data_IF_221782667294
#
_entry.id   IF_221782667294
#
_cell.length_a   1.000
_cell.length_b   1.000
_cell.length_c   1.000
_cell.angle_alpha   90.00
_cell.angle_beta   90.00
_cell.angle_gamma   90.00
#
_symmetry.space_group_name_H-M   'P 1'
#
loop_
_entity.id
_entity.type
_entity.pdbx_description
1 polymer ?
#
# COMPACT_ATOMS: atom_id res chain seq x y z
N UNK A 1 -16.93 -18.18 -38.52
CA UNK A 1 -16.39 -16.73 -38.67
C UNK A 1 -16.38 -15.56 -37.30
N UNK A 2 -15.31 -14.94 -37.36
CA UNK A 2 -14.66 -14.49 -35.83
C UNK A 2 -15.40 -13.38 -35.30
N UNK A 3 -15.43 -14.14 -33.96
CA UNK A 3 -15.76 -12.75 -33.16
C UNK A 3 -15.75 -12.91 -31.36
N UNK A 4 -14.85 -13.56 -31.13
CA UNK A 4 -13.65 -13.35 -29.25
C UNK A 4 -12.95 -11.82 -30.09
N UNK A 5 -12.97 -11.19 -28.33
CA UNK A 5 -12.30 -10.04 -28.60
C UNK A 5 -13.11 -9.04 -28.17
N UNK A 6 -13.59 -8.75 -27.42
CA UNK A 6 -13.52 -7.57 -26.30
C UNK A 6 -13.30 -8.54 -24.86
N UNK A 7 -12.00 -7.95 -24.48
CA UNK A 7 -11.27 -7.86 -23.50
C UNK A 7 -10.91 -6.06 -23.52
N UNK A 8 -11.60 -5.60 -22.23
CA UNK A 8 -11.53 -4.61 -22.13
C UNK A 8 -10.11 -4.07 -21.96
N UNK A 9 -9.23 -3.37 -23.74
CA UNK A 9 -8.05 -3.21 -23.33
C UNK A 9 -8.65 -1.72 -22.96
N UNK A 10 -8.70 -1.21 -21.73
CA UNK A 10 -9.20 -0.27 -20.85
C UNK A 10 -7.52 -0.19 -20.30
N UNK A 11 -6.58 0.60 -20.59
CA UNK A 11 -5.65 0.51 -19.75
C UNK A 11 -5.86 1.84 -18.55
N UNK A 12 -5.72 1.04 -17.19
CA UNK A 12 -5.70 1.11 -16.46
C UNK A 12 -5.33 2.89 -15.70
N UNK A 13 -6.78 3.17 -15.03
CA UNK A 13 -6.20 5.19 -14.93
C UNK A 13 -5.00 5.92 -14.76
N UNK A 14 -4.31 5.08 -14.08
CA UNK A 14 -3.17 4.63 -13.30
C UNK A 14 -1.94 3.84 -13.46
N UNK A 15 -1.98 3.31 -14.71
CA UNK A 15 -1.31 2.42 -15.20
C UNK A 15 -1.16 1.21 -14.70
N UNK A 16 0.25 0.56 -14.59
CA UNK A 16 0.77 -0.37 -14.24
C UNK A 16 1.44 -0.34 -12.77
N UNK A 17 1.56 -1.45 -11.62
CA UNK A 17 2.59 -0.99 -10.64
C UNK A 17 3.73 -1.80 -10.61
N UNK A 18 4.23 -2.43 -9.82
CA UNK A 18 5.09 -3.44 -9.96
C UNK A 18 4.55 -4.95 -9.98
N UNK A 19 5.29 -5.56 -10.68
CA UNK A 19 4.44 -7.06 -11.43
C UNK A 19 3.40 -6.99 -11.87
N UNK A 20 2.99 -5.42 -13.12
CA UNK A 20 2.57 -5.79 -13.99
C UNK A 20 1.00 -5.23 -13.53
N UNK A 21 1.08 -5.38 -12.25
CA UNK A 21 -1.11 -5.21 -11.32
C UNK A 21 -1.31 -3.93 -12.06
N UNK A 22 -2.45 -3.70 -12.65
CA UNK A 22 -3.19 -2.71 -13.00
C UNK A 22 -3.79 -1.56 -11.95
N UNK A 23 -3.48 -0.91 -11.58
CA UNK A 23 -3.99 -0.12 -10.67
C UNK A 23 -5.26 1.02 -11.19
N UNK A 24 -6.11 0.17 -11.04
CA UNK A 24 -7.31 0.80 -11.56
C UNK A 24 -8.00 2.20 -10.88
N UNK A 25 -7.21 1.95 -9.57
CA UNK A 25 -8.43 2.86 -8.46
C UNK A 25 -7.37 3.54 -7.80
N UNK A 26 -7.69 4.61 -7.12
CA UNK A 26 -6.70 5.60 -6.15
C UNK A 26 -5.86 4.33 -4.77
N UNK A 27 -6.80 3.80 -4.73
CA UNK A 27 -6.17 2.39 -3.65
C UNK A 27 -4.94 2.16 -4.53
N UNK A 28 -4.86 1.59 -5.30
CA UNK A 28 -3.89 0.60 -5.75
C UNK A 28 -2.78 1.51 -5.78
N UNK A 29 -2.87 2.85 -6.55
CA UNK A 29 -2.09 3.98 -6.51
C UNK A 29 -0.79 3.67 -4.97
N UNK A 30 -2.06 3.91 -4.25
CA UNK A 30 -1.25 4.38 -3.13
C UNK A 30 -0.64 3.13 -2.79
N UNK A 31 -0.98 2.12 -2.39
CA UNK A 31 -0.68 0.89 -1.94
C UNK A 31 0.70 0.65 -2.83
N UNK A 32 1.04 0.82 -4.13
CA UNK A 32 2.41 1.06 -4.96
C UNK A 32 3.19 2.23 -4.50
N UNK A 33 2.54 3.11 -4.23
CA UNK A 33 3.85 4.63 -3.73
C UNK A 33 3.88 4.08 -2.10
N UNK A 34 3.24 3.63 -1.51
CA UNK A 34 3.24 3.20 -0.05
C UNK A 34 5.16 1.55 -0.57
N UNK A 35 4.73 0.78 -1.43
CA UNK A 35 5.61 0.24 -1.74
C UNK A 35 6.91 0.57 -1.94
N UNK A 36 6.77 1.35 -2.72
CA UNK A 36 7.81 2.42 -3.38
C UNK A 36 8.53 3.44 -2.14
N UNK A 37 8.33 3.74 -1.71
CA UNK A 37 8.52 4.48 -0.40
C UNK A 37 9.35 3.41 0.57
N UNK A 38 8.93 2.08 0.69
CA UNK A 38 9.57 1.33 1.55
C UNK A 38 10.70 1.13 1.02
N UNK A 39 10.56 0.16 0.00
CA UNK A 39 12.09 0.01 -1.12
C UNK A 39 12.64 1.10 -0.80
N UNK A 40 13.05 2.33 -1.10
CA UNK A 40 13.56 3.38 -1.45
C UNK A 40 14.02 3.14 0.39
N UNK A 41 13.75 2.89 1.08
CA UNK A 41 13.92 3.23 3.03
C UNK A 41 15.09 1.93 2.81
N UNK A 42 15.07 1.31 1.61
CA UNK A 42 15.96 -0.43 1.70
C UNK A 42 15.20 -1.30 2.75
N UNK A 43 13.84 -0.74 3.03
CA UNK A 43 12.96 -2.07 3.75
C UNK A 43 12.53 -3.10 2.32
N UNK A 44 13.48 -4.38 2.82
CA UNK A 44 12.45 -5.74 1.72
C UNK A 44 11.39 -5.47 1.43
N UNK A 45 10.63 -5.92 0.35
CA UNK A 45 9.17 -6.53 0.03
C UNK A 45 9.66 -7.80 0.40
N UNK A 46 8.58 -8.65 0.80
CA UNK A 46 8.40 -9.84 1.49
C UNK A 46 8.84 -10.93 -0.07
N UNK A 47 9.82 -12.03 0.07
CA UNK A 47 10.11 -12.65 -1.30
C UNK A 47 10.45 -13.97 -0.81
N UNK A 48 10.61 -15.17 -1.36
CA UNK A 48 10.76 -16.40 -1.43
C UNK A 48 12.23 -16.81 -0.09
N UNK A 49 13.06 -15.97 -0.36
CA UNK A 49 14.36 -15.88 -0.04
C UNK A 49 14.79 -15.08 1.39
N UNK A 50 13.69 -13.95 1.54
CA UNK A 50 14.14 -13.05 2.47
C UNK A 50 12.72 -12.91 3.41
N UNK A 51 12.52 -12.28 4.31
CA UNK A 51 11.44 -11.67 5.58
C UNK A 51 11.82 -10.38 4.72
N UNK A 52 10.43 -9.69 4.90
CA UNK A 52 10.19 -8.56 4.39
C UNK A 52 8.89 -8.08 4.45
N UNK A 53 8.53 -6.61 4.06
CA UNK A 53 7.16 -6.24 4.19
C UNK A 53 6.36 -6.75 3.04
N UNK A 54 4.92 -6.87 3.44
CA UNK A 54 4.09 -7.23 2.48
C UNK A 54 2.78 -6.21 2.56
N UNK A 55 2.06 -5.37 1.51
CA UNK A 55 1.01 -4.50 1.44
C UNK A 55 0.21 -5.04 0.50
N UNK A 56 -0.94 -5.22 1.55
CA UNK A 56 -2.43 -5.67 1.14
C UNK A 56 -3.43 -4.25 1.04
N UNK A 57 -4.20 -4.22 0.30
CA UNK A 57 -4.56 -3.06 -0.25
C UNK A 57 -6.50 -3.45 -0.52
N UNK A 58 -7.34 -3.78 0.31
CA UNK A 58 -8.78 -4.54 0.66
C UNK A 58 -9.47 -3.13 -0.10
N UNK A 59 -10.76 -3.55 -0.81
CA UNK A 59 -11.23 -2.91 -1.68
C UNK A 59 -11.83 -1.31 -0.73
N UNK A 60 -12.29 -2.04 0.59
CA UNK A 60 -13.14 -1.61 1.66
C UNK A 60 -11.82 -1.44 2.54
N UNK A 61 -11.97 0.00 3.16
CA UNK A 61 -10.85 -0.18 4.69
C UNK A 61 -9.48 0.55 4.22
N UNK A 62 -8.56 0.22 5.50
CA UNK A 62 -6.90 1.12 5.27
C UNK A 62 -6.63 -0.11 4.52
N UNK A 63 -5.51 -0.07 4.09
CA UNK A 63 -4.35 -0.91 3.43
C UNK A 63 -3.64 -1.24 4.84
N UNK A 64 -3.16 -2.71 4.56
CA UNK A 64 -2.24 -3.07 5.56
C UNK A 64 -1.22 -3.46 5.53
N UNK A 65 0.09 -2.99 6.04
CA UNK A 65 1.16 -3.22 6.45
C UNK A 65 1.62 -4.79 6.85
N UNK A 66 2.23 -5.70 6.35
CA UNK A 66 2.82 -7.21 7.52
C UNK A 66 3.86 -6.99 7.56
N UNK A 67 4.58 -7.18 8.44
CA UNK A 67 5.85 -8.00 8.19
C UNK A 67 5.98 -9.52 9.05
N UNK A 68 6.73 -9.96 7.23
CA UNK A 68 6.88 -11.38 8.04
C UNK A 68 7.93 -11.91 8.96
N UNK A 69 8.85 -10.85 9.53
CA UNK A 69 9.63 -11.32 10.35
C UNK A 69 9.24 -12.56 11.81
N UNK A 70 9.45 -13.29 11.92
CA UNK A 70 8.66 -14.25 13.02
C UNK A 70 9.54 -13.94 14.35
N UNK A 71 10.53 -12.96 14.67
CA UNK A 71 10.95 -12.71 15.74
C UNK A 71 10.43 -11.37 16.76
N UNK A 72 9.96 -11.61 17.93
CA UNK A 72 9.20 -10.31 18.38
C UNK A 72 10.42 -9.16 18.61
N UNK A 73 11.81 -9.26 18.43
CA UNK A 73 12.99 -8.05 18.28
C UNK A 73 12.57 -7.69 16.91
N UNK A 74 12.29 -8.43 15.93
CA UNK A 74 12.52 -7.79 14.62
C UNK A 74 10.84 -7.38 14.20
N UNK A 75 9.90 -7.55 15.00
CA UNK A 75 8.64 -6.94 14.92
C UNK A 75 8.87 -5.70 15.71
N UNK A 76 9.39 -5.60 16.55
CA UNK A 76 9.68 -4.34 17.58
C UNK A 76 10.35 -3.46 16.31
N UNK A 77 11.66 -3.68 15.82
CA UNK A 77 12.29 -2.60 14.90
C UNK A 77 11.12 -2.26 13.97
N UNK A 78 10.63 -3.68 13.11
CA UNK A 78 10.02 -2.97 12.26
C UNK A 78 8.74 -1.61 12.53
N UNK A 79 8.10 -2.00 13.48
CA UNK A 79 7.15 -1.15 13.93
C UNK A 79 7.40 0.19 14.07
N UNK A 80 8.67 0.40 15.01
CA UNK A 80 9.46 1.73 15.64
C UNK A 80 9.88 2.24 13.59
N UNK A 81 10.43 1.58 12.81
CA UNK A 81 10.51 1.75 11.53
C UNK A 81 9.60 2.46 10.70
N UNK A 82 8.71 1.49 10.25
CA UNK A 82 7.66 1.78 9.79
C UNK A 82 6.86 2.71 10.07
N UNK A 83 6.74 2.74 11.49
CA UNK A 83 5.97 3.94 11.94
C UNK A 83 6.69 5.65 11.72
N UNK A 84 7.79 5.92 12.31
CA UNK A 84 8.74 6.94 11.56
C UNK A 84 8.31 7.15 10.13
N UNK A 85 9.27 6.42 9.46
CA UNK A 85 8.88 6.18 7.76
C UNK A 85 7.91 6.92 7.47
N UNK A 86 6.55 6.33 8.06
CA UNK A 86 5.13 7.21 7.25
C UNK A 86 4.94 7.97 7.70
N UNK A 87 4.82 8.17 9.35
CA UNK A 87 4.70 9.19 9.89
C UNK A 87 5.01 10.48 9.33
N UNK A 88 6.54 10.34 8.56
CA UNK A 88 7.17 11.47 7.69
C UNK A 88 7.19 11.45 6.77
N UNK A 89 6.69 10.79 6.02
CA UNK A 89 5.96 10.58 4.67
C UNK A 89 4.44 10.80 4.70
N UNK A 90 3.90 11.52 6.65
CA UNK A 90 2.36 12.02 5.73
C UNK A 90 1.25 10.89 6.18
N UNK A 91 1.89 9.53 6.17
CA UNK A 91 0.61 8.70 6.18
C UNK A 91 0.54 8.46 7.48
N UNK A 92 -0.56 8.05 7.83
CA UNK A 92 -1.47 7.56 9.12
C UNK A 92 -0.88 5.83 9.38
N UNK A 93 -0.66 5.78 10.59
CA UNK A 93 -0.45 4.13 10.96
C UNK A 93 -0.78 3.87 12.17
N UNK A 94 -1.75 2.89 12.21
CA UNK A 94 -1.73 2.03 13.71
C UNK A 94 -1.91 0.90 14.08
N UNK A 95 -1.37 0.21 14.92
CA UNK A 95 -1.38 -1.48 15.13
C UNK A 95 -2.79 -2.33 14.92
N UNK A 96 -2.71 -3.51 14.08
CA UNK A 96 -3.98 -3.57 13.63
C UNK A 96 -4.20 -4.60 15.02
N UNK A 97 -5.32 -4.14 15.47
CA UNK A 97 -5.51 -4.72 17.13
C UNK A 97 -6.94 -6.13 16.87
N UNK A 98 -6.92 -6.24 15.63
CA UNK A 98 -8.21 -7.25 15.55
C UNK A 98 -7.36 -8.54 15.73
N UNK A 99 -6.05 -8.88 15.91
CA UNK A 99 -5.75 -10.15 16.74
C UNK A 99 -5.63 -11.41 15.35
N UNK A 100 -5.88 -11.08 13.90
CA UNK A 100 -6.22 -12.43 13.43
C UNK A 100 -4.60 -11.85 12.26
N UNK A 101 -3.83 -10.88 12.17
CA UNK A 101 -2.55 -10.48 11.80
C UNK A 101 -1.63 -9.44 12.72
N UNK A 102 -0.49 -9.76 12.57
CA UNK A 102 0.50 -8.87 13.43
C UNK A 102 1.00 -7.76 12.17
N UNK A 103 -0.07 -6.90 11.99
CA UNK A 103 0.08 -6.19 10.90
C UNK A 103 -0.38 -4.83 11.21
N UNK A 104 -0.09 -3.77 10.19
CA UNK A 104 -0.91 -1.98 10.76
C UNK A 104 -1.77 -1.95 9.72
N UNK A 105 -2.90 -0.95 10.18
CA UNK A 105 -3.55 -0.55 9.58
C UNK A 105 -2.78 0.92 9.14
N UNK A 106 -2.70 1.20 7.03
CA UNK A 106 -2.15 2.42 6.66
C UNK A 106 -3.20 3.57 5.97
N UNK A 107 -3.26 4.42 6.50
CA UNK A 107 -4.07 5.64 5.03
C UNK A 107 -3.36 6.88 4.92
N UNK A 108 -3.52 6.85 3.67
CA UNK A 108 -2.78 7.98 2.99
C UNK A 108 -3.07 9.25 4.28
N UNK A 109 -2.23 10.17 4.10
CA UNK A 109 -1.85 11.16 4.82
C UNK A 109 -3.30 12.10 4.15
N UNK A 110 -4.04 12.95 4.64
CA UNK A 110 -4.61 13.69 3.74
C UNK A 110 -3.24 14.86 3.26
N UNK A 111 -3.37 14.26 1.70
CA UNK A 111 -2.97 15.08 0.58
C UNK A 111 -3.97 15.64 0.14
N UNK A 112 -3.88 17.17 0.54
CA UNK A 112 -4.94 18.29 -0.02
C UNK A 112 -5.51 17.61 -1.35
N UNK A 113 -6.75 17.28 -1.29
CA UNK A 113 -7.83 16.73 -2.41
C UNK A 113 -7.33 17.64 -3.08
N UNK A 114 -6.55 17.41 -4.45
CA UNK A 114 -6.66 18.38 -5.35
C UNK A 114 -8.25 17.99 -6.27
N UNK A 115 -9.28 18.64 -5.20
CA UNK A 115 -10.53 18.17 -5.94
C UNK A 115 -11.78 18.71 -5.30
N UNK A 116 -11.11 19.29 -4.01
CA UNK A 116 -12.08 21.11 -3.42
C UNK A 116 -11.13 21.89 -4.07
N UNK A 117 -12.20 22.55 -5.25
CA UNK A 117 -12.48 23.71 -6.00
C UNK A 117 -14.09 23.26 -6.36
N UNK A 118 -14.68 23.04 -5.30
CA UNK A 118 -16.41 22.98 -5.81
C UNK A 118 -17.09 24.17 -4.36
N UNK A 119 -17.27 25.42 -5.48
CA UNK A 119 -18.10 26.65 -5.05
C UNK A 119 -18.31 27.31 -3.93
N UNK A 120 -17.56 28.17 -3.73
CA UNK A 120 -18.45 29.41 -3.31
C UNK A 120 -19.14 30.13 -4.22
N UNK A 121 -20.78 30.28 -3.70
CA UNK A 121 -21.41 30.39 -4.57
C UNK A 121 -22.50 31.08 -3.33
#
# INVERSE_FOLDING_TARGET
MTGHDQHDDATPPYGYGAGGRPLGNDRDRHAELLRELLRAQDCPEFDDDRDGFVVEAPDDGPMLLVYTGDTAADRAAADARYRELLERAGYRIEPDATGEGDGWKVWPGTQPDAGDTAGAG
#
